data_IF_473687351682
#
_entry.id   IF_473687351682
#
_cell.length_a   1.000
_cell.length_b   1.000
_cell.length_c   1.000
_cell.angle_alpha   90.00
_cell.angle_beta   90.00
_cell.angle_gamma   90.00
#
_symmetry.space_group_name_H-M   'P 1'
#
loop_
_entity.id
_entity.type
_entity.pdbx_description
1 polymer ?
#
# COMPACT_ATOMS: atom_id res chain seq x y z
N UNK A 1 -1.14 14.06 55.87
CA UNK A 1 -1.94 13.77 54.55
C UNK A 1 -1.82 13.26 53.88
N UNK A 2 -0.54 12.82 53.50
CA UNK A 2 -0.41 11.41 52.82
C UNK A 2 -0.04 10.06 53.00
N UNK A 3 -0.07 9.82 54.44
CA UNK A 3 -0.19 8.53 54.77
C UNK A 3 -1.76 7.42 54.66
N UNK A 4 -2.72 8.19 54.66
CA UNK A 4 -4.26 7.72 54.12
C UNK A 4 -4.45 7.24 52.79
N UNK A 5 -3.40 8.42 52.00
CA UNK A 5 -3.64 7.34 50.71
C UNK A 5 -2.98 6.27 50.37
N UNK A 6 -1.68 5.99 50.99
CA UNK A 6 -1.18 5.06 50.53
C UNK A 6 -1.80 3.69 50.90
N UNK A 7 -2.37 3.44 51.69
CA UNK A 7 -3.82 2.31 52.57
C UNK A 7 -4.50 2.31 51.47
N UNK A 8 -4.99 2.89 50.56
CA UNK A 8 -6.14 2.61 50.14
C UNK A 8 -5.46 1.91 48.37
N UNK A 9 -4.45 2.54 48.44
CA UNK A 9 -3.71 2.09 46.80
C UNK A 9 -3.02 0.41 47.03
N UNK A 10 -3.15 -0.12 48.74
CA UNK A 10 -2.41 -1.28 48.83
C UNK A 10 -3.43 -2.22 48.79
N UNK A 11 -5.29 -1.43 49.40
CA UNK A 11 -6.24 -2.43 49.15
C UNK A 11 -6.95 -2.74 48.22
N UNK A 12 -6.59 -2.15 46.53
CA UNK A 12 -7.05 -2.21 45.63
C UNK A 12 -6.21 -3.17 44.50
N UNK A 13 -4.78 -3.17 45.34
CA UNK A 13 -3.61 -4.08 44.52
C UNK A 13 -4.13 -5.24 45.20
N UNK A 14 -4.53 -6.11 46.32
CA UNK A 14 -4.30 -6.91 46.95
C UNK A 14 -6.19 -7.42 46.51
N UNK A 15 -6.87 -7.25 46.19
CA UNK A 15 -8.41 -7.55 45.42
C UNK A 15 -8.29 -8.04 44.00
N UNK A 16 -6.97 -7.76 43.22
CA UNK A 16 -6.73 -8.29 41.83
C UNK A 16 -5.89 -9.50 41.89
N UNK A 17 -5.40 -9.94 42.81
CA UNK A 17 -4.81 -10.99 43.07
C UNK A 17 -5.19 -12.55 43.23
N UNK A 18 -6.83 -12.59 43.28
CA UNK A 18 -7.47 -13.58 44.07
C UNK A 18 -8.51 -14.34 43.21
N UNK A 19 -8.03 -13.90 41.49
CA UNK A 19 -9.31 -14.17 40.51
C UNK A 19 -8.30 -14.74 39.61
N UNK A 20 -7.26 -15.95 39.87
CA UNK A 20 -6.55 -16.38 39.19
C UNK A 20 -6.67 -17.96 39.47
N UNK A 21 -7.50 -18.24 39.18
CA UNK A 21 -8.01 -19.93 39.79
C UNK A 21 -9.46 -20.04 39.21
N UNK A 22 -9.92 -19.57 38.34
CA UNK A 22 -11.21 -20.72 37.30
C UNK A 22 -11.16 -20.07 35.79
N UNK A 23 -10.40 -20.47 35.18
CA UNK A 23 -10.89 -20.42 33.92
C UNK A 23 -9.49 -21.39 32.85
N UNK A 24 -9.38 -22.38 33.49
CA UNK A 24 -9.15 -23.28 32.80
C UNK A 24 -10.20 -23.94 32.09
N UNK A 25 -10.66 -23.36 31.44
CA UNK A 25 -11.43 -24.10 30.00
C UNK A 25 -10.58 -23.70 29.13
N UNK A 26 -9.86 -25.09 29.06
CA UNK A 26 -9.41 -25.79 28.03
C UNK A 26 -10.64 -24.79 26.69
N UNK A 27 -9.71 -24.18 25.51
CA UNK A 27 -10.25 -24.02 23.89
C UNK A 27 -9.96 -25.55 23.26
N UNK A 28 -9.98 -26.50 23.95
CA UNK A 28 -9.81 -27.77 23.26
C UNK A 28 -11.11 -27.55 21.98
N UNK A 29 -10.52 -27.16 20.73
CA UNK A 29 -11.42 -26.95 19.32
C UNK A 29 -11.16 -26.40 18.50
N UNK A 30 -10.18 -25.36 18.34
CA UNK A 30 -9.76 -24.43 17.41
C UNK A 30 -8.52 -24.59 17.30
N UNK A 31 -8.45 -25.95 16.49
CA UNK A 31 -6.73 -26.14 15.88
C UNK A 31 -6.25 -24.83 15.53
N UNK A 32 -4.67 -24.68 15.17
CA UNK A 32 -4.53 -23.52 14.94
C UNK A 32 -4.64 -23.25 13.52
N UNK A 33 -5.76 -22.41 12.88
CA UNK A 33 -5.81 -22.05 11.83
C UNK A 33 -4.76 -22.46 10.92
N UNK A 34 -5.29 -23.66 10.33
CA UNK A 34 -4.18 -24.36 9.07
C UNK A 34 -4.07 -22.78 8.46
N UNK A 35 -2.60 -22.81 8.34
CA UNK A 35 -2.05 -21.52 7.06
C UNK A 35 -2.54 -22.13 5.94
N UNK A 36 -3.18 -21.38 4.90
CA UNK A 36 -4.46 -21.33 4.06
C UNK A 36 -2.86 -21.95 2.85
N UNK A 37 -2.80 -22.98 2.21
CA UNK A 37 -1.85 -22.89 1.34
C UNK A 37 -1.57 -21.97 0.10
N UNK A 38 -2.94 -21.34 -0.22
CA UNK A 38 -2.81 -20.04 -1.07
C UNK A 38 -2.47 -18.86 -0.59
N UNK A 39 -2.24 -18.65 0.61
CA UNK A 39 -1.66 -17.72 1.53
C UNK A 39 0.03 -17.84 1.19
N UNK A 40 0.63 -18.75 1.84
CA UNK A 40 1.78 -19.46 1.48
C UNK A 40 2.25 -19.17 0.30
N UNK A 41 1.49 -19.92 -0.75
CA UNK A 41 1.73 -19.61 -2.16
C UNK A 41 1.88 -18.27 -2.67
N UNK A 42 0.80 -17.48 -1.81
CA UNK A 42 1.18 -15.71 -2.09
C UNK A 42 2.24 -15.32 -2.10
N UNK A 43 2.51 -15.74 -0.57
CA UNK A 43 3.79 -15.04 0.52
C UNK A 43 4.64 -14.73 -0.57
N UNK A 44 5.18 -16.40 -1.85
CA UNK A 44 6.33 -15.99 -2.55
C UNK A 44 6.45 -15.28 -3.18
N UNK A 45 5.32 -14.30 -3.83
CA UNK A 45 5.51 -13.11 -4.88
C UNK A 45 6.00 -11.75 -3.85
N UNK A 46 6.12 -11.86 -2.19
CA UNK A 46 6.41 -11.29 -1.79
C UNK A 46 7.83 -10.99 -1.18
N UNK A 47 8.95 -11.90 -1.88
CA UNK A 47 10.31 -12.18 -2.00
C UNK A 47 10.72 -10.95 -2.40
N UNK A 48 11.82 -10.41 -1.46
CA UNK A 48 12.84 -9.09 -1.62
C UNK A 48 13.28 -9.72 -3.42
N UNK A 49 13.69 -9.03 -4.04
CA UNK A 49 13.89 -8.68 -5.50
C UNK A 49 13.92 -7.81 -6.08
N UNK A 50 14.82 -7.86 -7.62
CA UNK A 50 14.33 -6.36 -8.15
C UNK A 50 13.66 -6.82 -9.36
N UNK A 51 12.41 -6.48 -9.93
CA UNK A 51 11.76 -6.92 -11.23
C UNK A 51 12.38 -6.28 -12.41
N UNK A 52 12.51 -6.15 -13.80
CA UNK A 52 12.76 -5.53 -14.77
C UNK A 52 11.83 -5.79 -15.75
N UNK A 53 10.44 -5.42 -15.68
CA UNK A 53 9.45 -6.36 -16.69
C UNK A 53 9.65 -5.56 -17.90
N UNK A 54 10.25 -4.24 -18.01
CA UNK A 54 10.53 -3.27 -19.04
C UNK A 54 12.55 -3.18 -19.18
N UNK A 55 13.24 -2.32 -19.96
CA UNK A 55 14.83 -2.44 -19.68
C UNK A 55 14.82 -1.04 -19.02
N UNK A 56 13.85 -0.22 -19.36
CA UNK A 56 13.47 0.72 -18.87
C UNK A 56 12.80 1.38 -17.52
N UNK A 57 12.12 -0.25 -16.87
CA UNK A 57 11.40 -0.03 -15.52
C UNK A 57 11.75 -1.05 -14.54
N UNK A 58 12.51 -0.54 -13.61
CA UNK A 58 12.56 -0.87 -12.86
C UNK A 58 11.58 -1.66 -11.16
N UNK A 59 10.98 -2.73 -10.56
CA UNK A 59 10.64 -2.45 -9.79
C UNK A 59 11.25 -3.73 -8.05
N UNK A 60 11.20 -2.96 -7.32
CA UNK A 60 11.90 -3.55 -6.01
C UNK A 60 10.32 -4.14 -5.40
N UNK A 61 10.50 -5.28 -5.35
CA UNK A 61 9.45 -5.97 -4.39
C UNK A 61 9.81 -6.48 -3.59
N UNK A 62 8.74 -6.89 -2.40
CA UNK A 62 9.50 -7.69 -1.16
C UNK A 62 10.26 -6.73 0.01
N UNK A 63 10.61 -5.53 -0.24
CA UNK A 63 11.31 -4.55 0.63
C UNK A 63 10.64 -3.90 1.83
N UNK A 64 9.41 -4.14 1.21
CA UNK A 64 8.42 -3.39 2.37
C UNK A 64 6.99 -3.99 2.28
N UNK A 65 6.19 -2.93 2.51
CA UNK A 65 4.46 -3.68 2.45
C UNK A 65 4.20 -2.99 0.81
N UNK A 66 4.41 -1.85 0.16
CA UNK A 66 4.67 -2.03 -1.36
C UNK A 66 5.53 -1.94 -1.82
N UNK A 67 5.57 -1.59 -3.57
CA UNK A 67 6.98 -1.33 -4.11
C UNK A 67 6.92 -0.16 -4.04
N UNK A 68 8.55 -0.17 -4.82
CA UNK A 68 8.69 1.19 -5.62
C UNK A 68 9.22 1.29 -6.28
N UNK A 69 8.85 2.03 -7.93
CA UNK A 69 8.80 1.73 -9.42
C UNK A 69 9.52 3.01 -9.68
N UNK A 70 11.21 2.44 -9.99
CA UNK A 70 11.84 2.98 -10.93
C UNK A 70 11.48 3.14 -12.94
N UNK A 71 11.41 4.28 -12.98
CA UNK A 71 11.13 4.59 -14.66
C UNK A 71 12.48 5.21 -14.80
N UNK A 72 13.13 4.91 -15.90
CA UNK A 72 14.54 5.55 -16.48
C UNK A 72 14.04 5.85 -18.13
N UNK A 73 14.20 7.45 -17.89
CA UNK A 73 14.47 8.43 -19.09
C UNK A 73 15.47 8.48 -19.49
N UNK A 74 15.61 9.62 -20.17
CA UNK A 74 16.66 9.32 -21.54
C UNK A 74 18.16 9.81 -20.40
N UNK A 75 18.09 11.07 -19.99
CA UNK A 75 19.21 11.54 -18.73
C UNK A 75 18.25 11.30 -17.51
N UNK A 76 17.11 11.53 -16.76
CA UNK A 76 16.15 11.53 -15.69
C UNK A 76 16.23 10.23 -15.61
N UNK A 77 15.50 10.08 -14.30
CA UNK A 77 14.44 9.10 -13.97
C UNK A 77 13.32 9.48 -12.99
N UNK A 78 12.21 8.96 -13.06
CA UNK A 78 10.97 9.04 -12.21
C UNK A 78 11.22 8.06 -11.25
N UNK A 79 10.39 7.75 -9.77
CA UNK A 79 10.08 6.92 -9.08
C UNK A 79 8.80 6.56 -8.46
N UNK A 80 8.05 5.64 -8.90
CA UNK A 80 6.22 6.00 -8.30
C UNK A 80 6.62 5.04 -7.24
N UNK A 81 6.17 5.79 -5.98
CA UNK A 81 5.56 5.42 -4.70
C UNK A 81 7.36 5.35 -3.94
N UNK A 82 7.17 5.79 -2.60
CA UNK A 82 8.56 5.68 -2.27
C UNK A 82 9.03 4.77 -0.58
N UNK A 83 8.20 3.38 -0.62
CA UNK A 83 8.11 2.93 0.38
C UNK A 83 7.82 3.13 1.64
N UNK A 84 7.55 2.93 2.90
CA UNK A 84 7.20 3.14 4.50
C UNK A 84 7.70 4.10 5.25
N UNK A 85 9.41 3.86 4.45
CA UNK A 85 10.35 4.57 5.64
C UNK A 85 11.77 4.70 4.79
N UNK A 86 12.61 5.88 5.38
CA UNK A 86 13.33 6.22 5.10
C UNK A 86 14.88 5.48 4.81
N UNK A 87 14.46 3.96 5.90
CA UNK A 87 15.58 2.66 6.05
C UNK A 87 15.27 1.72 4.84
N UNK A 88 13.79 1.66 5.04
CA UNK A 88 13.26 0.48 3.81
C UNK A 88 13.83 1.21 2.11
N UNK A 89 13.75 2.52 2.16
CA UNK A 89 13.74 3.28 0.89
C UNK A 89 15.14 3.55 0.17
N UNK A 90 16.08 4.32 1.33
CA UNK A 90 17.66 3.41 1.02
C UNK A 90 18.29 2.18 0.45
N UNK A 91 17.90 0.97 1.29
CA UNK A 91 17.91 -0.55 0.91
C UNK A 91 17.67 -0.09 -0.84
N UNK A 92 16.18 0.16 -1.32
CA UNK A 92 15.58 0.03 -2.35
C UNK A 92 16.45 1.16 -3.14
N UNK A 93 16.92 2.18 -2.99
CA UNK A 93 17.49 2.71 -3.69
C UNK A 93 19.02 2.27 -3.89
N UNK A 94 19.76 1.87 -2.57
CA UNK A 94 21.27 0.74 -3.10
C UNK A 94 21.02 -0.61 -4.22
N UNK A 95 19.50 -1.59 -4.22
CA UNK A 95 19.36 -2.43 -5.12
C UNK A 95 18.58 -1.94 -6.46
N UNK A 96 18.68 -0.68 -6.50
CA UNK A 96 17.70 -0.72 -8.21
C UNK A 96 19.18 -0.35 -8.73
N UNK A 97 20.32 0.01 -8.25
CA UNK A 97 21.65 0.37 -9.28
C UNK A 97 21.27 1.40 -10.57
N UNK A 98 20.75 2.47 -9.71
CA UNK A 98 20.14 3.64 -10.43
C UNK A 98 21.30 4.24 -11.71
N UNK A 99 21.68 4.39 -12.61
CA UNK A 99 22.31 5.12 -13.86
C UNK A 99 22.81 6.64 -12.91
N UNK A 100 24.15 6.52 -12.70
CA UNK A 100 25.07 7.83 -12.32
C UNK A 100 24.25 8.95 -13.37
N UNK A 101 23.90 8.39 -14.92
CA UNK A 101 23.78 9.46 -15.76
C UNK A 101 22.32 9.29 -15.56
N UNK A 102 21.56 9.13 -15.12
CA UNK A 102 19.64 9.21 -14.99
C UNK A 102 19.75 9.38 -13.88
N UNK A 103 20.11 10.38 -13.10
CA UNK A 103 19.85 10.36 -11.84
C UNK A 103 17.97 11.01 -11.13
N UNK A 104 17.76 10.22 -9.98
CA UNK A 104 16.21 10.34 -9.59
C UNK A 104 15.98 12.28 -9.76
N UNK A 105 14.57 12.99 -10.50
CA UNK A 105 14.79 13.81 -10.18
C UNK A 105 13.28 14.02 -10.38
N UNK A 106 12.52 13.08 -9.97
CA UNK A 106 10.91 13.24 -9.76
C UNK A 106 10.73 12.13 -8.99
N UNK A 107 9.81 12.85 -8.18
CA UNK A 107 8.70 11.32 -7.13
C UNK A 107 7.23 11.93 -7.55
N UNK A 108 6.44 10.48 -7.85
CA UNK A 108 5.24 10.24 -7.58
C UNK A 108 4.36 9.34 -6.53
N UNK A 109 3.25 9.67 -5.93
CA UNK A 109 2.80 9.24 -4.97
C UNK A 109 1.31 8.67 -5.85
N UNK A 110 1.17 7.51 -6.03
CA UNK A 110 -0.13 6.89 -6.13
C UNK A 110 -1.02 7.45 -5.19
N UNK A 111 -0.81 7.22 -4.00
CA UNK A 111 -2.33 7.70 -2.59
C UNK A 111 -1.57 8.19 -1.70
N UNK A 112 -1.99 8.14 -0.73
CA UNK A 112 -1.67 8.96 0.55
C UNK A 112 -1.46 7.84 1.63
N UNK A 113 -1.30 6.57 1.71
CA UNK A 113 -1.07 5.91 2.08
C UNK A 113 0.54 5.76 2.53
N UNK A 114 0.92 5.15 3.98
CA UNK A 114 2.33 5.37 4.52
C UNK A 114 3.48 4.73 3.81
N UNK A 115 3.02 3.33 3.14
CA UNK A 115 3.97 2.45 2.86
C UNK A 115 4.61 3.16 0.70
N UNK A 116 3.70 4.15 0.42
CA UNK A 116 3.98 4.53 -0.64
C UNK A 116 4.38 6.00 -0.56
N UNK A 117 4.40 6.73 0.75
CA UNK A 117 4.92 8.10 0.84
C UNK A 117 6.19 8.31 1.79
N UNK A 118 5.85 7.50 2.76
CA UNK A 118 6.87 8.45 4.14
C UNK A 118 8.37 7.36 3.69
N UNK A 119 8.57 7.00 2.70
CA UNK A 119 10.37 6.73 2.20
C UNK A 119 11.11 8.21 1.55
N UNK A 120 9.46 9.04 1.10
CA UNK A 120 10.64 10.08 0.28
C UNK A 120 11.52 10.72 0.43
N UNK A 121 11.78 11.17 1.94
CA UNK A 121 13.39 11.89 2.06
C UNK A 121 14.35 10.88 1.77
N UNK A 122 15.22 9.53 2.42
CA UNK A 122 15.86 8.73 1.34
C UNK A 122 16.16 9.24 -0.18
N UNK A 123 15.05 9.78 -0.71
CA UNK A 123 15.65 10.04 -2.46
C UNK A 123 15.70 11.31 -2.19
N UNK A 124 15.47 12.38 -1.44
CA UNK A 124 16.24 13.58 -1.43
C UNK A 124 17.10 14.14 -0.50
N UNK A 125 17.52 12.96 -0.01
CA UNK A 125 18.99 13.10 0.88
C UNK A 125 19.90 12.13 -0.65
N UNK A 126 19.83 11.62 -1.31
CA UNK A 126 20.80 11.37 -2.63
C UNK A 126 20.83 11.72 -3.61
N UNK A 127 19.64 12.36 -4.67
CA UNK A 127 19.40 13.40 -5.41
C UNK A 127 19.03 14.28 -5.31
N UNK A 128 18.88 15.20 -6.43
CA UNK A 128 18.24 16.56 -6.79
C UNK A 128 16.80 16.73 -6.97
N UNK A 129 15.58 15.95 -5.91
CA UNK A 129 14.83 15.97 -6.27
C UNK A 129 13.93 17.38 -6.67
N UNK A 130 13.38 17.67 -8.05
CA UNK A 130 12.98 18.46 -8.20
C UNK A 130 11.61 18.57 -8.13
N UNK A 131 10.36 17.83 -8.71
CA UNK A 131 9.35 17.67 -8.80
C UNK A 131 8.92 15.92 -7.77
N UNK A 132 7.84 16.23 -6.86
CA UNK A 132 7.10 15.33 -6.50
C UNK A 132 5.75 15.32 -6.65
N UNK A 133 4.84 14.62 -7.38
CA UNK A 133 3.95 14.43 -8.03
C UNK A 133 2.73 14.20 -7.43
N UNK A 134 1.50 14.32 -7.07
CA UNK A 134 0.50 13.43 -6.30
C UNK A 134 -0.50 14.45 -7.27
N UNK A 135 -2.26 13.26 -6.19
CA UNK A 135 -2.98 13.95 -6.79
C UNK A 135 -3.37 15.53 -5.54
N UNK A 136 -4.15 16.15 -6.17
CA UNK A 136 -4.61 17.36 -5.04
C UNK A 136 -4.92 17.58 -3.49
N UNK A 137 -5.86 16.21 -3.51
CA UNK A 137 -6.14 15.56 -2.23
C UNK A 137 -5.38 15.00 -0.97
N UNK A 138 -4.03 14.47 -1.76
CA UNK A 138 -3.08 14.07 -0.94
C UNK A 138 -2.39 14.35 0.11
N UNK A 139 -2.19 15.82 -0.02
CA UNK A 139 -1.86 16.62 1.21
C UNK A 139 -3.29 16.55 2.57
N UNK A 140 -4.23 16.59 2.22
CA UNK A 140 -5.08 16.73 3.06
C UNK A 140 -5.53 15.18 3.99
N UNK A 141 -5.35 14.41 3.12
CA UNK A 141 -5.52 12.60 3.37
C UNK A 141 -4.44 12.19 4.34
N UNK A 142 -3.22 13.00 4.31
CA UNK A 142 -1.74 12.36 5.02
C UNK A 142 -2.03 13.40 6.08
N UNK A 143 -2.21 14.71 6.60
CA UNK A 143 -2.62 15.10 7.35
C UNK A 143 -3.65 14.70 8.23
N UNK A 144 -4.80 14.41 7.79
CA UNK A 144 -6.07 13.90 8.89
C UNK A 144 -5.64 12.21 8.97
N UNK A 145 -5.23 11.63 8.28
CA UNK A 145 -4.47 10.43 8.69
C UNK A 145 -3.71 10.50 9.82
N UNK A 146 -2.83 10.72 9.61
CA UNK A 146 -1.75 10.62 10.25
C UNK A 146 -1.59 11.78 11.65
N UNK A 147 -2.45 12.55 11.41
CA UNK A 147 -2.95 13.69 12.46
C UNK A 147 -4.21 13.25 13.15
N UNK A 148 -5.13 13.69 13.07
CA UNK A 148 -6.44 13.02 13.81
C UNK A 148 -6.79 11.87 14.36
N UNK A 149 -6.63 11.37 13.28
CA UNK A 149 -6.59 9.58 13.31
C UNK A 149 -5.48 8.76 13.57
N UNK A 150 -4.79 9.25 13.92
CA UNK A 150 -3.13 8.21 14.26
C UNK A 150 -2.82 7.69 15.13
N UNK A 151 -3.49 7.87 16.05
CA UNK A 151 -3.78 7.02 16.99
C UNK A 151 -4.65 5.42 17.36
N UNK A 152 -5.57 5.86 16.99
CA UNK A 152 -6.66 4.70 16.26
C UNK A 152 -6.60 3.77 15.68
N UNK A 153 -6.10 4.35 14.55
CA UNK A 153 -5.38 3.67 13.09
C UNK A 153 -4.14 3.40 13.45
N UNK A 154 -3.58 3.56 14.00
CA UNK A 154 -1.92 2.64 14.67
C UNK A 154 -2.87 1.37 15.31
N UNK A 155 -3.16 1.51 16.49
CA UNK A 155 -3.35 0.31 17.33
C UNK A 155 -4.49 -0.84 16.38
N UNK A 156 -5.07 -0.44 15.72
CA UNK A 156 -6.05 -0.62 14.91
C UNK A 156 -5.30 -1.81 13.86
N UNK A 157 -4.37 -0.67 13.13
CA UNK A 157 -3.31 -1.88 12.58
C UNK A 157 -1.94 -2.93 12.96
N UNK A 158 -1.87 -2.72 13.41
CA UNK A 158 -1.37 -3.95 14.83
C UNK A 158 -2.12 -4.95 15.09
N UNK A 159 -3.23 -4.61 15.07
CA UNK A 159 -4.13 -6.07 14.98
C UNK A 159 -4.21 -6.76 13.84
N UNK A 160 -4.80 -5.99 12.48
CA UNK A 160 -4.68 -5.95 11.10
C UNK A 160 -3.91 -6.74 10.47
N UNK A 161 -2.63 -6.43 11.25
CA UNK A 161 -1.13 -6.82 10.08
C UNK A 161 -0.72 -7.73 11.21
N UNK A 162 -1.31 -8.46 11.90
CA UNK A 162 -0.72 -9.53 12.83
C UNK A 162 0.80 -9.08 13.33
N UNK A 163 1.06 -7.35 13.49
CA UNK A 163 2.25 -7.27 14.09
C UNK A 163 2.32 -7.79 15.19
N UNK A 164 1.45 -7.96 16.09
CA UNK A 164 1.19 -8.44 17.56
C UNK A 164 1.43 -9.88 17.72
N UNK A 165 1.16 -11.09 16.58
CA UNK A 165 2.02 -11.87 16.88
C UNK A 165 3.14 -12.36 16.72
N UNK A 166 3.14 -13.71 17.68
CA UNK A 166 4.46 -14.07 17.71
C UNK A 166 5.36 -14.23 16.38
N UNK A 167 6.89 -14.52 16.60
CA UNK A 167 7.54 -14.70 15.32
C UNK A 167 7.10 -16.46 14.68
N UNK A 168 6.84 -17.59 15.39
CA UNK A 168 6.41 -18.36 14.99
C UNK A 168 5.34 -18.51 14.16
N UNK A 169 4.03 -17.52 14.18
CA UNK A 169 2.91 -17.35 13.61
C UNK A 169 2.73 -16.37 12.37
N UNK A 170 3.76 -15.68 12.44
CA UNK A 170 4.74 -14.37 11.60
C UNK A 170 5.00 -15.01 9.66
N UNK A 171 4.59 -16.47 9.84
CA UNK A 171 5.05 -17.40 7.94
C UNK A 171 4.30 -16.68 6.52
N UNK A 172 2.94 -15.83 7.54
CA UNK A 172 2.15 -15.82 6.55
C UNK A 172 2.34 -14.38 6.07
N UNK A 173 2.45 -13.88 4.33
CA UNK A 173 2.24 -12.22 4.70
C UNK A 173 0.69 -11.84 5.13
N UNK A 174 0.50 -10.33 5.01
CA UNK A 174 -0.91 -9.71 4.79
C UNK A 174 -1.80 -9.98 3.63
N UNK A 175 -1.23 -11.11 2.97
CA UNK A 175 -1.88 -10.99 1.66
C UNK A 175 -1.75 -9.91 0.72
N UNK A 176 -1.47 -8.71 0.56
CA UNK A 176 -0.75 -7.84 -0.01
C UNK A 176 0.70 -7.43 -0.21
N UNK A 177 1.58 -7.78 1.38
CA UNK A 177 3.02 -7.67 0.98
C UNK A 177 3.68 -8.71 2.30
N UNK A 178 4.42 -7.87 2.37
CA UNK A 178 5.48 -8.88 4.13
C UNK A 178 4.86 -8.05 4.71
N UNK A 179 4.87 -8.52 5.96
CA UNK A 179 4.40 -7.86 7.39
C UNK A 179 5.07 -6.57 7.56
N UNK A 180 4.54 -5.45 8.20
CA UNK A 180 4.64 -4.09 8.45
C UNK A 180 5.25 -4.85 9.95
N UNK A 181 6.68 -4.60 10.37
CA UNK A 181 7.65 -4.27 11.10
C UNK A 181 7.40 -2.68 11.74
N UNK A 182 6.89 -2.77 13.15
CA UNK A 182 6.71 -1.65 13.52
C UNK A 182 8.06 -1.31 14.38
N UNK A 183 8.43 0.19 14.23
CA UNK A 183 9.76 0.47 14.87
C UNK A 183 10.88 0.35 13.93
N UNK A 184 10.92 0.13 12.72
CA UNK A 184 12.42 -0.38 12.18
C UNK A 184 12.39 0.92 10.73
N UNK A 185 11.38 1.46 10.76
CA UNK A 185 10.94 2.59 9.42
C UNK A 185 11.21 4.12 10.27
N UNK A 186 11.73 5.08 9.83
CA UNK A 186 11.81 6.27 10.11
C UNK A 186 10.91 6.68 9.22
N UNK A 187 9.66 7.84 9.69
CA UNK A 187 8.84 8.29 8.51
C UNK A 187 9.71 9.85 7.76
N UNK A 188 9.56 9.59 6.60
CA UNK A 188 10.14 10.81 5.61
C UNK A 188 9.26 11.23 4.50
N UNK A 189 8.46 11.96 4.34
CA UNK A 189 7.27 12.02 4.05
C UNK A 189 7.97 14.00 3.48
N UNK A 190 7.44 13.62 1.59
CA UNK A 190 7.93 14.94 1.21
C UNK A 190 6.60 15.31 0.78
N UNK A 191 6.26 16.92 1.07
CA UNK A 191 4.98 17.42 0.54
C UNK A 191 4.87 17.63 -1.63
N UNK A 192 4.12 17.38 -2.11
CA UNK A 192 4.30 17.93 -3.53
C UNK A 192 4.21 18.88 -3.60
N UNK A 193 5.07 18.74 -4.85
CA UNK A 193 5.48 20.14 -5.67
C UNK A 193 4.52 20.43 -6.76
N UNK A 194 4.11 19.54 -7.22
CA UNK A 194 2.90 19.35 -8.47
C UNK A 194 1.65 18.69 -7.92
N UNK A 195 0.57 18.78 -8.13
CA UNK A 195 -0.67 18.15 -7.51
C UNK A 195 -1.73 18.50 -8.65
N UNK A 196 -2.73 17.73 -9.03
CA UNK A 196 -3.65 17.99 -10.38
C UNK A 196 -5.07 17.15 -9.66
N UNK A 197 -6.11 17.36 -10.52
CA UNK A 197 -7.03 16.85 -10.04
C UNK A 197 -8.09 15.63 -10.96
N UNK A 198 -7.45 15.66 -12.12
CA UNK A 198 -7.96 14.35 -12.96
C UNK A 198 -7.05 14.00 -13.87
N UNK A 199 -6.28 14.70 -14.34
CA UNK A 199 -5.33 14.25 -15.52
C UNK A 199 -4.26 15.12 -15.40
N UNK A 200 -2.49 14.94 -15.74
CA UNK A 200 -1.25 15.07 -15.52
C UNK A 200 -0.72 14.52 -16.89
N UNK A 201 0.05 15.36 -17.76
CA UNK A 201 0.98 14.65 -18.48
C UNK A 201 2.49 15.46 -17.90
N UNK A 202 3.63 14.20 -17.68
CA UNK A 202 4.64 14.88 -16.95
C UNK A 202 5.73 14.11 -18.15
N UNK A 203 6.51 15.42 -18.93
CA UNK A 203 7.38 14.69 -19.95
C UNK A 203 9.03 14.55 -18.93
N UNK A 204 9.40 13.43 -18.66
CA UNK A 204 10.36 12.65 -18.40
C UNK A 204 11.54 12.78 -19.05
N UNK A 205 12.59 13.78 -19.92
CA UNK A 205 12.92 14.10 -21.11
C UNK A 205 13.05 13.35 -22.20
N UNK A 206 11.78 13.46 -22.93
CA UNK A 206 11.64 12.66 -24.16
C UNK A 206 10.21 11.18 -23.65
N UNK A 207 10.14 10.96 -23.15
CA UNK A 207 9.10 9.93 -21.92
C UNK A 207 7.89 10.70 -21.82
N UNK A 208 6.77 10.64 -22.31
CA UNK A 208 5.69 11.23 -22.07
C UNK A 208 5.13 9.71 -20.53
N UNK A 209 4.85 10.87 -19.85
CA UNK A 209 4.53 9.75 -18.28
C UNK A 209 2.86 10.49 -18.31
N UNK A 210 1.79 9.33 -18.32
CA UNK A 210 0.40 9.92 -17.78
C UNK A 210 -0.13 9.53 -16.54
N UNK A 211 -0.92 10.85 -15.35
CA UNK A 211 -1.34 10.24 -14.26
C UNK A 211 -2.91 11.02 -14.50
N UNK A 212 -3.60 10.02 -13.99
CA UNK A 212 -4.93 9.65 -14.10
C UNK A 212 -5.62 9.97 -12.58
N UNK A 213 -6.70 10.37 -12.23
CA UNK A 213 -7.15 10.26 -10.76
C UNK A 213 -8.16 9.13 -11.25
N UNK A 214 -8.22 8.12 -10.09
CA UNK A 214 -8.51 6.96 -10.46
C UNK A 214 -8.88 6.60 -8.86
N UNK A 215 -9.88 6.99 -8.01
CA UNK A 215 -10.55 7.17 -6.91
C UNK A 215 -11.06 5.74 -7.30
N UNK A 216 -10.41 4.69 -6.37
CA UNK A 216 -10.47 3.11 -5.38
C UNK A 216 -10.51 2.72 -4.33
N UNK A 217 -9.09 2.45 -3.80
CA UNK A 217 -8.77 2.15 -2.72
C UNK A 217 -9.23 3.32 -1.63
N UNK A 218 -8.59 4.32 -2.71
CA UNK A 218 -8.55 5.73 -1.73
C UNK A 218 -8.97 6.90 -2.55
N UNK A 219 -9.65 8.12 -1.87
CA UNK A 219 -9.89 9.11 -2.99
C UNK A 219 -9.35 9.54 -3.80
N UNK A 220 -7.79 10.08 -3.18
CA UNK A 220 -6.82 10.39 -4.14
C UNK A 220 -6.14 9.73 -4.90
N UNK A 221 -6.44 8.50 -5.01
CA UNK A 221 -5.76 7.11 -5.92
C UNK A 221 -5.26 8.03 -7.40
N UNK A 222 -4.68 7.67 -7.85
CA UNK A 222 -3.86 7.72 -9.24
C UNK A 222 -4.01 6.85 -9.83
N UNK A 223 -3.45 6.29 -11.07
CA UNK A 223 -2.95 5.15 -11.90
C UNK A 223 -1.65 6.14 -12.39
N UNK A 224 -0.80 5.03 -13.21
CA UNK A 224 0.33 5.96 -13.49
C UNK A 224 0.16 5.03 -15.31
N UNK A 225 0.12 6.04 -16.53
CA UNK A 225 0.41 5.23 -17.80
C UNK A 225 1.32 5.59 -18.29
N UNK A 226 2.40 4.41 -18.68
CA UNK A 226 2.97 5.24 -19.94
C UNK A 226 3.28 4.75 -21.19
N UNK A 227 2.25 5.34 -22.15
CA UNK A 227 1.84 4.89 -23.56
C UNK A 227 2.91 4.57 -24.49
N UNK A 228 4.42 4.60 -24.37
CA UNK A 228 5.17 4.34 -25.09
C UNK A 228 5.35 2.64 -25.09
N UNK A 229 5.49 2.34 -23.79
CA UNK A 229 5.78 1.20 -22.97
C UNK A 229 4.33 0.13 -23.04
N UNK A 230 3.43 0.87 -23.20
CA UNK A 230 2.11 0.37 -22.83
C UNK A 230 1.90 -0.36 -21.17
N UNK A 231 2.77 0.36 -20.51
CA UNK A 231 3.20 -0.16 -19.29
C UNK A 231 1.82 0.65 -17.83
N UNK A 232 0.95 0.01 -17.23
CA UNK A 232 0.38 0.88 -16.15
C UNK A 232 0.84 0.42 -15.01
N UNK A 233 0.70 1.28 -13.79
CA UNK A 233 1.29 1.14 -12.59
C UNK A 233 -0.01 1.59 -11.47
N UNK A 234 -0.75 0.86 -11.03
CA UNK A 234 -2.54 1.33 -11.37
C UNK A 234 -2.62 1.72 -9.48
N UNK A 235 -1.17 1.31 -8.80
CA UNK A 235 -1.48 2.29 -7.22
C UNK A 235 -2.12 0.67 -7.18
N UNK A 236 -2.99 0.55 -5.39
CA UNK A 236 -3.51 -0.10 -4.74
C UNK A 236 -4.97 -0.11 -5.45
N UNK A 237 -5.16 0.06 -6.79
CA UNK A 237 -6.60 0.02 -7.33
C UNK A 237 -6.39 -1.73 -7.72
N UNK A 238 -5.71 -2.35 -7.98
CA UNK A 238 -5.64 -3.87 -8.07
C UNK A 238 -3.88 -4.69 -7.52
N UNK A 239 -3.96 -6.02 -6.79
CA UNK A 239 -3.49 -6.78 -6.07
C UNK A 239 -3.76 -8.04 -6.15
N UNK A 240 -3.03 -9.15 -6.08
CA UNK A 240 -3.78 -10.40 -6.38
C UNK A 240 -3.92 -11.36 -4.87
N UNK A 241 -5.09 -10.15 -4.40
CA UNK A 241 -5.93 -10.49 -3.05
C UNK A 241 -7.27 -9.97 -3.87
N UNK A 242 -8.04 -10.45 -2.59
CA UNK A 242 -9.38 -10.18 -2.72
C UNK A 242 -9.38 -8.68 -2.78
N UNK A 243 -10.25 -8.09 -2.87
CA UNK A 243 -10.09 -6.06 -2.97
C UNK A 243 -10.31 -5.90 -1.47
N UNK A 244 -9.68 -5.13 -0.77
CA UNK A 244 -9.74 -4.76 0.33
C UNK A 244 -11.05 -3.45 0.48
N UNK A 245 -12.47 -4.08 0.42
CA UNK A 245 -13.21 -3.18 0.42
C UNK A 245 -14.12 -2.73 1.61
N UNK A 246 -13.46 -3.08 3.18
CA UNK A 246 -13.61 -1.96 3.96
C UNK A 246 -12.00 -3.20 4.70
N UNK A 247 -11.20 -2.04 4.98
CA UNK A 247 -10.08 -2.30 6.22
C UNK A 247 -10.95 -1.91 7.63
N UNK A 248 -10.14 -3.29 8.18
CA UNK A 248 -10.70 -3.41 9.69
C UNK A 248 -10.33 -2.01 10.67
N UNK A 249 -8.94 -1.51 9.96
CA UNK A 249 -8.33 -0.51 10.53
C UNK A 249 -9.23 0.83 10.67
N UNK A 250 -10.51 0.99 9.94
CA UNK A 250 -11.08 1.72 9.29
C UNK A 250 -10.09 2.40 8.37
N UNK A 251 -11.02 3.11 7.84
CA UNK A 251 -11.00 4.30 6.63
C UNK A 251 -12.14 4.96 6.19
N UNK A 252 -11.74 6.33 5.23
CA UNK A 252 -12.99 6.33 4.67
C UNK A 252 -13.84 5.79 4.01
N UNK A 253 -14.89 6.13 3.06
CA UNK A 253 -15.72 4.98 2.39
C UNK A 253 -15.13 4.78 1.15
N UNK A 254 -14.94 3.99 0.68
CA UNK A 254 -14.49 3.51 -0.34
C UNK A 254 -15.65 2.97 -1.74
N UNK A 255 -15.74 3.80 -2.30
CA UNK A 255 -17.21 3.73 -3.31
C UNK A 255 -16.46 2.85 -4.44
N UNK A 256 -17.31 2.09 -4.18
CA UNK A 256 -17.54 0.69 -4.84
C UNK A 256 -17.23 1.13 -6.46
N UNK A 257 -18.41 1.89 -6.91
CA UNK A 257 -18.94 2.12 -8.38
C UNK A 257 -17.92 3.02 -9.06
N UNK A 258 -16.98 4.08 -7.94
CA UNK A 258 -15.34 4.73 -8.41
C UNK A 258 -14.25 3.48 -8.74
N UNK A 259 -14.39 2.52 -8.17
CA UNK A 259 -13.27 1.93 -8.22
C UNK A 259 -13.19 0.63 -9.03
N UNK A 260 -14.77 0.33 -9.53
CA UNK A 260 -14.63 -0.45 -10.74
C UNK A 260 -14.72 0.30 -11.66
N UNK A 261 -14.89 1.66 -12.13
CA UNK A 261 -14.86 2.52 -13.15
C UNK A 261 -13.60 3.15 -13.74
N UNK A 262 -12.97 3.11 -12.75
CA UNK A 262 -11.39 3.12 -12.49
C UNK A 262 -11.01 2.38 -13.17
N UNK A 263 -11.29 0.38 -13.16
CA UNK A 263 -10.20 -0.55 -13.59
C UNK A 263 -11.16 -0.41 -14.48
N UNK A 264 -11.94 0.10 -15.15
CA UNK A 264 -12.65 0.13 -16.78
C UNK A 264 -11.78 1.14 -17.47
N UNK A 265 -11.74 1.93 -16.59
CA UNK A 265 -10.68 3.40 -17.72
C UNK A 265 -9.55 2.50 -18.21
N UNK A 266 -8.72 1.95 -17.01
CA UNK A 266 -7.55 1.51 -17.21
C UNK A 266 -7.51 -0.34 -18.14
N UNK A 267 -8.98 -0.43 -18.01
CA UNK A 267 -9.01 -1.84 -19.11
C UNK A 267 -8.61 -1.11 -21.01
N UNK A 268 -10.10 -0.10 -20.75
CA UNK A 268 -9.62 0.83 -22.07
C UNK A 268 -8.24 1.62 -22.58
N UNK A 269 -7.14 1.24 -21.79
CA UNK A 269 -6.10 1.38 -22.26
C UNK A 269 -5.56 0.53 -22.88
N UNK A 270 -5.14 -1.31 -22.26
CA UNK A 270 -5.35 -2.34 -23.06
C UNK A 270 -3.62 -2.38 -23.01
N UNK A 271 -3.43 -2.30 -21.22
CA UNK A 271 -1.72 -2.54 -20.98
C UNK A 271 -1.33 -4.02 -21.82
N UNK A 272 0.22 -3.83 -21.63
CA UNK A 272 0.77 -4.90 -22.15
C UNK A 272 1.80 -5.18 -21.05
N UNK A 273 2.19 -4.43 -19.82
CA UNK A 273 2.95 -4.34 -18.70
C UNK A 273 1.52 -3.66 -17.62
N UNK A 274 1.88 -4.54 -16.58
CA UNK A 274 1.06 -4.39 -15.77
C UNK A 274 2.04 -4.22 -14.16
N UNK A 275 1.94 -3.17 -13.36
CA UNK A 275 3.49 -2.95 -12.14
C UNK A 275 2.05 -2.57 -10.86
N UNK A 276 1.99 -3.36 -10.05
CA UNK A 276 1.00 -2.99 -9.14
C UNK A 276 1.66 -2.64 -8.25
N UNK A 277 1.04 -1.67 -7.50
CA UNK A 277 1.90 -1.62 -5.75
C UNK A 277 2.43 -2.64 -4.58
N UNK A 278 1.51 -3.80 -5.52
CA UNK A 278 2.11 -4.68 -4.41
C UNK A 278 2.05 -6.02 -4.61
N UNK A 279 2.97 -7.05 -4.99
CA UNK A 279 2.98 -8.65 -5.51
C UNK A 279 4.27 -7.60 -7.01
N UNK A 280 4.08 -8.96 -7.68
CA UNK A 280 4.94 -9.01 -8.60
C UNK A 280 4.44 -7.93 -10.06
N UNK A 281 4.83 -7.87 -10.63
CA UNK A 281 4.79 -7.47 -12.44
C UNK A 281 3.87 -8.34 -13.28
N UNK A 282 2.95 -8.59 -14.04
CA UNK A 282 2.18 -9.10 -15.04
C UNK A 282 2.27 -8.24 -16.45
N UNK A 283 3.03 -9.78 -17.19
CA UNK A 283 3.12 -8.74 -18.47
C UNK A 283 2.07 -10.34 -19.25
N UNK A 284 1.39 -9.30 -20.50
CA UNK A 284 0.93 -9.95 -21.55
C UNK A 284 -0.38 -9.49 -21.16
N UNK A 285 -0.83 -9.08 -22.36
CA UNK A 285 -2.51 -8.02 -22.36
C UNK A 285 -3.56 -9.18 -22.33
N UNK A 286 -3.84 -9.98 -22.60
CA UNK A 286 -4.72 -10.68 -22.59
C UNK A 286 -4.83 -11.21 -21.04
N UNK A 287 -3.42 -11.88 -20.13
CA UNK A 287 -3.89 -12.01 -18.96
C UNK A 287 -4.15 -10.88 -18.03
N UNK A 288 -3.53 -9.62 -18.57
CA UNK A 288 -3.70 -8.28 -17.68
C UNK A 288 -4.73 -8.09 -17.45
N UNK A 289 -5.81 -7.95 -18.98
CA UNK A 289 -7.54 -7.57 -19.06
C UNK A 289 -8.16 -8.51 -18.11
N UNK A 290 -7.64 -9.91 -18.30
CA UNK A 290 -8.34 -11.18 -17.16
C UNK A 290 -8.48 -10.58 -16.06
N UNK A 291 -7.06 -10.54 -15.33
CA UNK A 291 -6.89 -10.01 -13.77
C UNK A 291 -7.56 -8.65 -13.47
N UNK A 292 -7.68 -7.55 -14.26
CA UNK A 292 -8.70 -6.21 -14.40
C UNK A 292 -9.72 -6.83 -14.45
N UNK A 293 -10.67 -7.32 -15.21
CA UNK A 293 -11.70 -7.97 -15.42
C UNK A 293 -12.53 -8.37 -13.91
N UNK A 294 -11.76 -9.46 -13.49
CA UNK A 294 -12.15 -10.49 -11.85
C UNK A 294 -12.19 -9.71 -11.26
N UNK A 295 -11.01 -8.62 -11.23
CA UNK A 295 -10.68 -7.65 -9.78
C UNK A 295 -12.28 -6.69 -9.71
N UNK A 296 -12.49 -6.27 -11.37
CA UNK A 296 -13.57 -5.27 -11.41
C UNK A 296 -15.10 -5.77 -11.05
N UNK A 297 -14.88 -7.26 -11.59
CA UNK A 297 -16.24 -8.13 -11.32
C UNK A 297 -16.86 -8.54 -10.03
N UNK A 298 -15.72 -8.61 -9.30
CA UNK A 298 -15.66 -9.00 -8.10
C UNK A 298 -16.27 -7.34 -7.16
N UNK A 299 -15.22 -6.51 -6.98
CA UNK A 299 -15.82 -5.31 -6.68
C UNK A 299 -17.46 -4.91 -7.04
N UNK A 300 -17.50 -4.85 -8.40
CA UNK A 300 -19.00 -4.95 -8.75
C UNK A 300 -20.01 -5.55 -8.46
N UNK A 301 -19.86 -7.13 -8.40
CA UNK A 301 -20.81 -8.37 -7.78
C UNK A 301 -21.13 -7.88 -6.24
N UNK A 302 -20.05 -7.41 -5.38
CA UNK A 302 -20.50 -6.86 -3.81
C UNK A 302 -21.39 -5.96 -4.17
N UNK A 303 -21.27 -4.71 -5.12
CA UNK A 303 -21.92 -3.39 -5.01
C UNK A 303 -23.55 -3.90 -5.47
N UNK A 304 -23.56 -4.52 -6.72
CA UNK A 304 -24.77 -5.23 -7.05
C UNK A 304 -25.41 -5.77 -6.01
N UNK A 305 -24.99 -7.15 -5.14
CA UNK A 305 -26.17 -7.86 -4.48
C UNK A 305 -26.23 -6.83 -3.51
N UNK A 306 -25.70 -5.98 -2.81
CA UNK A 306 -26.12 -4.42 -1.39
C UNK A 306 -26.88 -4.23 -2.68
N UNK A 307 -27.05 -3.15 -3.30
CA UNK A 307 -27.98 -2.52 -4.24
C UNK A 307 -29.35 -3.72 -4.48
N UNK A 308 -29.15 -4.54 -4.33
CA UNK A 308 -30.57 -5.57 -5.20
C UNK A 308 -30.85 -6.03 -3.74
N UNK A 309 -30.00 -6.07 -2.75
CA UNK A 309 -30.60 -6.43 -1.47
C UNK A 309 -31.67 -5.20 -0.35
N UNK A 310 -30.86 -4.15 -0.79
CA UNK A 310 -31.73 -2.52 -0.43
C UNK A 310 -32.92 -2.52 -0.60
N UNK A 311 -32.97 -3.14 -2.32
CA UNK A 311 -34.21 -2.51 -3.32
C UNK A 311 -35.27 -3.63 -2.42
N UNK A 312 -34.98 -5.14 -2.24
CA UNK A 312 -36.00 -5.80 -1.63
C UNK A 312 -36.58 -5.77 -0.60
N UNK A 313 -35.80 -4.74 0.06
CA UNK A 313 -36.70 -4.72 1.52
C UNK A 313 -35.87 -5.23 2.37
#
# INVERSE_FOLDING_TARGET
MLKKYLLLLIILLSACADNTNNSKQKSEGLGAPNQNDDLKYLAQDFREKIYTPHENIKVAVGYGLANSILVLGNTQSLVVDTMGGIETASRVIADLNIPSNKPVTTLAYTHFHADHTLGAQAFVDQFSIENVISHETTIAEIRDFFGIKRDLISERSLKMFGSILQEKDKTSSSGIGIKLETGIDTPGYIKPTITFSDFYSHDLDGLEIQFFHAPGETDDQLFVWIPKYRALMPGDNIYKAFPNIYTIRGTTYRSFKSWYTSLEKMMALEPEILIPSHGTPINGKEEILRVLSNYRDAIKYVHDQMMRNLNSG
#
